data_IF_674932539101
#
_entry.id   IF_674932539101
#
_cell.length_a   1.000
_cell.length_b   1.000
_cell.length_c   1.000
_cell.angle_alpha   90.00
_cell.angle_beta   90.00
_cell.angle_gamma   90.00
#
_symmetry.space_group_name_H-M   'P 1'
#
loop_
_entity.id
_entity.type
_entity.pdbx_description
1 polymer ?
#
# COMPACT_ATOMS: atom_id res chain seq x y z
N UNK A 1 10.79 -1.18 7.31
CA UNK A 1 10.02 -0.17 7.63
C UNK A 1 8.16 -1.28 6.87
N UNK A 2 7.63 -0.59 7.53
CA UNK A 2 5.86 -1.26 7.21
C UNK A 2 5.96 -0.51 5.64
N UNK A 3 4.64 -1.27 5.01
CA UNK A 3 4.28 -0.72 4.07
C UNK A 3 3.82 0.13 3.47
N UNK A 4 3.35 0.97 4.39
CA UNK A 4 2.59 2.30 4.82
C UNK A 4 3.62 3.19 4.65
N UNK A 5 5.13 3.41 5.34
CA UNK A 5 6.05 3.74 5.55
C UNK A 5 6.38 4.06 4.31
N UNK A 6 6.88 2.93 3.51
CA UNK A 6 7.32 2.79 2.16
C UNK A 6 7.16 3.61 1.54
N UNK A 7 5.37 3.22 1.65
CA UNK A 7 4.47 4.21 0.26
C UNK A 7 4.72 5.71 0.49
N UNK A 8 4.38 6.03 1.80
CA UNK A 8 4.43 7.61 2.32
C UNK A 8 5.57 8.23 1.94
N UNK A 9 7.21 7.47 1.91
CA UNK A 9 8.57 7.55 1.43
C UNK A 9 8.35 7.54 -0.13
N UNK A 10 8.07 6.92 -0.93
CA UNK A 10 8.24 7.14 -2.59
C UNK A 10 7.27 8.32 -2.79
N UNK A 11 6.03 8.62 -1.94
CA UNK A 11 5.22 10.00 -2.40
C UNK A 11 5.82 10.87 -2.01
N UNK A 12 6.43 11.24 -1.14
CA UNK A 12 7.18 12.43 -0.34
C UNK A 12 8.32 12.54 -1.84
N UNK A 13 9.05 11.17 -1.88
CA UNK A 13 10.36 11.73 -2.80
C UNK A 13 9.72 11.91 -4.60
N UNK A 14 8.73 11.99 -4.61
CA UNK A 14 7.85 12.11 -6.18
C UNK A 14 7.95 10.96 -7.21
N UNK A 15 8.43 9.82 -5.87
CA UNK A 15 8.42 8.26 -7.23
C UNK A 15 6.79 7.52 -7.31
N UNK A 16 6.16 8.10 -6.43
CA UNK A 16 4.57 7.44 -6.34
C UNK A 16 4.10 8.80 -6.51
N UNK A 17 2.78 9.20 -7.82
CA UNK A 17 1.68 10.24 -7.19
C UNK A 17 1.20 10.26 -5.78
N UNK A 18 0.51 11.85 -5.73
CA UNK A 18 -0.50 11.55 -4.47
C UNK A 18 -1.23 10.47 -4.42
N UNK A 19 -1.92 10.60 -5.51
CA UNK A 19 -2.92 9.54 -5.75
C UNK A 19 -2.46 8.36 -6.37
N UNK A 20 -2.68 6.93 -6.61
CA UNK A 20 -1.51 6.31 -6.95
C UNK A 20 -2.65 4.65 -7.17
N UNK A 21 -2.36 4.10 -8.37
CA UNK A 21 -3.55 2.85 -8.35
C UNK A 21 -2.17 1.58 -7.75
N UNK A 22 -2.87 1.10 -7.63
CA UNK A 22 -2.71 -0.79 -6.51
C UNK A 22 -1.56 -0.94 -7.53
N UNK A 23 -1.62 -1.11 -9.05
CA UNK A 23 -1.00 -1.41 -10.18
C UNK A 23 0.49 -0.96 -10.11
N UNK A 24 0.39 0.38 -9.65
CA UNK A 24 1.38 0.69 -9.92
C UNK A 24 2.61 0.04 -8.87
N UNK A 25 2.14 -0.07 -7.41
CA UNK A 25 2.85 -0.76 -6.49
C UNK A 25 3.49 -2.08 -6.91
N UNK A 26 2.31 -2.93 -7.49
CA UNK A 26 2.19 -4.46 -8.17
C UNK A 26 2.69 -4.52 -9.47
N UNK A 27 3.75 -3.49 -10.35
CA UNK A 27 3.96 -3.65 -11.17
C UNK A 27 5.21 -4.63 -11.66
N UNK A 28 5.13 -5.07 -12.95
CA UNK A 28 6.45 -5.97 -13.46
C UNK A 28 7.58 -5.44 -13.21
N UNK A 29 8.01 -4.09 -13.08
CA UNK A 29 9.44 -3.06 -12.62
C UNK A 29 10.01 -3.15 -11.24
N UNK A 30 8.88 -3.20 -10.45
CA UNK A 30 9.20 -3.56 -8.72
C UNK A 30 9.06 -5.33 -8.96
N UNK A 31 8.63 -6.07 -9.60
CA UNK A 31 8.69 -7.23 -9.34
C UNK A 31 10.17 -7.79 -9.31
N UNK A 32 10.75 -8.81 -8.38
CA UNK A 32 11.76 -9.27 -7.81
C UNK A 32 11.38 -10.95 -7.10
N UNK A 33 12.69 -11.58 -7.15
CA UNK A 33 12.43 -12.59 -6.81
C UNK A 33 13.64 -12.76 -5.75
N UNK A 34 13.05 -13.17 -4.31
CA UNK A 34 13.80 -13.12 -2.96
C UNK A 34 13.46 -14.24 -2.67
N UNK A 35 14.88 -15.02 -2.65
CA UNK A 35 14.96 -16.19 -1.35
C UNK A 35 14.22 -15.93 0.06
N UNK A 36 13.28 -16.85 0.21
CA UNK A 36 12.36 -17.06 1.49
C UNK A 36 12.44 -18.60 1.89
N UNK A 37 13.79 -18.96 2.22
CA UNK A 37 14.21 -20.41 2.69
C UNK A 37 14.65 -21.31 1.59
N UNK A 38 14.17 -22.34 1.12
CA UNK A 38 14.64 -22.80 0.66
C UNK A 38 14.37 -22.55 -0.95
N UNK A 39 12.69 -21.43 -0.92
CA UNK A 39 12.29 -21.01 -1.79
C UNK A 39 12.23 -20.00 -2.44
N UNK A 40 12.62 -19.43 -4.16
CA UNK A 40 12.25 -18.08 -4.81
C UNK A 40 11.17 -17.79 -4.46
N UNK A 41 10.40 -16.81 -3.91
CA UNK A 41 8.90 -16.13 -3.99
C UNK A 41 9.05 -14.36 -4.64
N UNK A 42 7.90 -14.38 -5.38
CA UNK A 42 7.98 -13.28 -6.01
C UNK A 42 7.46 -11.79 -4.61
N UNK A 43 7.74 -11.21 -5.15
CA UNK A 43 7.73 -10.00 -4.25
C UNK A 43 8.07 -8.93 -4.77
N UNK A 44 7.65 -7.78 -4.87
CA UNK A 44 7.33 -6.29 -5.08
C UNK A 44 8.18 -5.32 -4.05
N UNK A 45 9.24 -4.66 -5.36
CA UNK A 45 9.93 -3.35 -4.33
C UNK A 45 9.12 -2.08 -3.86
N UNK A 46 8.86 -1.71 -2.46
CA UNK A 46 8.13 -0.60 -2.20
C UNK A 46 9.20 0.11 -1.41
N UNK A 47 9.60 1.49 -1.49
CA UNK A 47 10.47 1.92 -0.79
C UNK A 47 12.13 1.25 -0.47
N UNK A 48 12.70 0.37 0.16
CA UNK A 48 13.57 -0.03 0.87
C UNK A 48 12.97 -1.45 0.86
N UNK A 49 11.56 -1.63 1.12
CA UNK A 49 11.42 -2.70 1.78
C UNK A 49 11.01 -3.68 0.36
N UNK A 50 10.52 -4.93 0.45
CA UNK A 50 9.52 -6.33 0.00
C UNK A 50 8.80 -7.04 0.27
N UNK A 51 7.73 -6.81 -0.80
CA UNK A 51 6.09 -7.05 -0.54
C UNK A 51 5.48 -8.23 -1.14
N UNK A 52 5.42 -8.86 -0.61
CA UNK A 52 3.86 -9.80 -1.06
C UNK A 52 2.65 -9.17 -2.11
N UNK A 53 2.53 -9.40 -3.49
CA UNK A 53 1.55 -8.80 -4.09
C UNK A 53 0.06 -8.91 -2.97
N UNK A 54 -0.38 -9.70 -2.94
CA UNK A 54 -1.86 -10.35 -1.87
C UNK A 54 -1.47 -9.05 -0.36
N UNK A 55 -0.32 -9.31 -0.12
CA UNK A 55 -0.39 -8.49 1.15
C UNK A 55 -0.54 -6.79 0.78
N UNK A 56 0.39 -6.41 -0.37
CA UNK A 56 0.26 -5.07 -0.57
C UNK A 56 -1.29 -4.56 -0.89
N UNK A 57 -2.47 -5.24 -1.44
CA UNK A 57 -3.35 -5.13 -1.67
C UNK A 57 -4.53 -5.05 -0.63
N UNK A 58 -4.46 -6.23 0.13
CA UNK A 58 -5.19 -6.46 1.49
C UNK A 58 -4.43 -5.49 2.54
N UNK A 59 -3.48 -5.56 2.72
CA UNK A 59 -3.07 -4.35 3.63
C UNK A 59 -3.49 -2.84 3.51
N UNK A 60 -3.19 -2.44 2.37
CA UNK A 60 -3.85 -1.00 1.45
C UNK A 60 -5.84 -0.95 1.62
N UNK A 61 -6.28 -1.89 1.45
CA UNK A 61 -7.65 -2.28 1.32
C UNK A 61 -8.22 -1.97 3.06
N UNK A 62 -7.31 -2.90 3.95
CA UNK A 62 -7.94 -3.12 5.71
C UNK A 62 -7.68 -1.80 5.85
N UNK A 63 -6.48 -0.80 5.62
CA UNK A 63 -6.32 0.67 6.62
C UNK A 63 -6.93 1.49 5.80
N UNK A 64 -7.84 1.52 4.54
CA UNK A 64 -8.24 2.14 4.06
C UNK A 64 -9.78 2.76 3.99
N UNK A 65 -10.15 4.10 3.98
CA UNK A 65 -11.53 4.56 4.17
C UNK A 65 -11.84 4.36 2.73
N UNK A 66 -13.15 4.48 2.47
CA UNK A 66 -13.51 5.17 0.82
C UNK A 66 -14.51 6.40 0.65
N UNK A 67 -13.69 7.27 -0.01
CA UNK A 67 -14.13 8.84 -0.21
C UNK A 67 -15.55 8.85 -0.36
N UNK A 68 -16.15 8.11 -0.57
CA UNK A 68 -17.33 8.06 -0.84
C UNK A 68 -18.62 7.90 -0.27
N UNK A 69 -18.25 6.63 0.53
CA UNK A 69 -19.18 6.04 1.53
C UNK A 69 -18.84 5.97 2.94
N UNK A 70 -17.75 7.09 3.02
CA UNK A 70 -16.96 6.94 4.58
C UNK A 70 -16.61 5.36 4.95
N UNK A 71 -17.16 4.43 4.20
CA UNK A 71 -16.80 2.94 5.06
C UNK A 71 -15.37 2.47 4.89
N UNK A 72 -14.91 2.59 6.64
CA UNK A 72 -13.38 1.94 6.89
C UNK A 72 -13.44 0.21 6.12
N UNK A 73 -12.08 -0.20 5.81
CA UNK A 73 -11.64 -1.53 5.72
C UNK A 73 -11.53 -1.90 7.20
N UNK A 74 -11.00 -3.48 6.87
CA UNK A 74 -11.56 -4.26 8.31
C UNK A 74 -10.74 -3.84 9.53
N UNK A 75 -9.69 -3.33 9.30
CA UNK A 75 -8.78 -2.64 10.43
C UNK A 75 -9.58 -1.34 11.21
N UNK A 76 -9.80 -0.70 10.26
CA UNK A 76 -10.90 0.62 10.52
C UNK A 76 -11.67 0.47 11.04
N UNK A 77 -12.64 -0.49 10.52
CA UNK A 77 -14.18 -0.75 11.36
C UNK A 77 -13.51 -1.25 12.30
N UNK A 78 -12.45 -2.13 12.94
CA UNK A 78 -11.48 -2.58 14.20
C UNK A 78 -11.34 -1.67 15.39
N UNK A 79 -11.30 -0.27 14.91
CA UNK A 79 -10.97 0.62 15.49
C UNK A 79 -9.26 1.29 15.15
N UNK A 80 -8.91 0.80 14.11
CA UNK A 80 -7.62 1.51 14.09
C UNK A 80 -8.02 2.53 13.34
N UNK A 81 -6.86 3.44 12.84
CA UNK A 81 -6.81 5.19 11.98
C UNK A 81 -6.61 4.69 10.41
N UNK A 82 -7.32 5.28 10.09
CA UNK A 82 -7.30 5.13 8.42
C UNK A 82 -5.96 5.51 7.98
N UNK A 83 -4.99 5.22 7.19
CA UNK A 83 -3.81 5.50 6.43
C UNK A 83 -3.91 5.44 5.58
N UNK A 84 -4.87 5.27 4.32
CA UNK A 84 -5.17 5.58 3.39
C UNK A 84 -6.15 5.95 2.63
N UNK A 85 -6.86 6.55 1.80
CA UNK A 85 -8.32 7.09 1.20
C UNK A 85 -8.66 6.42 -0.14
N UNK A 86 -9.43 5.44 -0.53
CA UNK A 86 -10.04 5.25 -1.27
C UNK A 86 -10.50 6.15 -1.90
N UNK A 87 -10.04 6.72 -2.87
CA UNK A 87 -10.86 7.34 -4.08
C UNK A 87 -11.69 7.19 -5.43
N UNK A 88 -11.26 5.60 -5.95
CA UNK A 88 -11.42 5.03 -7.13
C UNK A 88 -11.64 3.04 -6.41
N UNK A 89 -12.00 2.59 -7.35
CA UNK A 89 -11.53 1.09 -7.49
C UNK A 89 -10.11 1.34 -7.64
N UNK A 90 -9.58 0.24 -6.75
CA UNK A 90 -7.76 0.54 -6.72
C UNK A 90 -7.21 1.63 -6.83
N UNK A 91 -7.71 2.85 -6.31
CA UNK A 91 -6.65 3.98 -6.59
C UNK A 91 -7.21 4.47 -5.05
N UNK A 92 -5.72 4.49 -4.60
CA UNK A 92 -5.95 5.41 -3.08
C UNK A 92 -4.96 6.95 -3.01
N UNK A 93 -5.30 7.37 -2.49
CA UNK A 93 -4.23 8.78 -1.64
C UNK A 93 -3.79 8.37 0.08
N UNK A 94 -2.39 8.61 0.06
CA UNK A 94 -1.94 8.58 1.67
C UNK A 94 -2.52 9.47 2.35
N UNK A 95 -3.60 9.20 3.24
CA UNK A 95 -3.77 9.87 4.73
C UNK A 95 -2.48 10.49 5.71
N UNK A 96 -2.10 11.94 5.43
CA UNK A 96 -0.95 12.58 6.62
C UNK A 96 -1.39 11.83 7.64
N UNK A 97 -0.92 11.68 8.70
CA UNK A 97 -1.26 11.11 10.14
C UNK A 97 -1.14 12.92 10.55
N UNK A 98 -1.70 13.59 10.84
CA UNK A 98 -1.46 14.67 11.67
C UNK A 98 -1.51 14.23 12.92
N UNK A 99 -0.16 14.07 13.29
CA UNK A 99 0.00 13.66 14.63
C UNK A 99 0.88 15.34 15.12
#
# INVERSE_FOLDING_TARGET
>A
MTLYESIVLETRNGALGDTFELQELTSEHRRVMCPDGPALVEKYRIGFEFFMKTAIGTTIANYARDAHSGAGGYNVNKGAAAKFLRVAHSTYKVLADDQ
#
